data_IF_246310924517
#
_entry.id   IF_246310924517
#
_cell.length_a   1.000
_cell.length_b   1.000
_cell.length_c   1.000
_cell.angle_alpha   90.00
_cell.angle_beta   90.00
_cell.angle_gamma   90.00
#
_symmetry.space_group_name_H-M   'P 1'
#
loop_
_entity.id
_entity.type
_entity.pdbx_description
1 polymer ?
#
# COMPACT_ATOMS: atom_id res chain seq x y z
N UNK A 1 -0.28 22.74 -8.72
CA UNK A 1 -0.28 21.18 -9.32
C UNK A 1 -0.15 20.19 -7.75
N UNK A 2 -0.60 19.29 -7.67
CA UNK A 2 0.14 18.31 -6.56
C UNK A 2 0.75 16.77 -7.53
N UNK A 3 1.42 16.77 -6.50
CA UNK A 3 2.10 15.31 -7.10
C UNK A 3 1.94 14.58 -5.47
N UNK A 4 1.43 13.17 -6.22
CA UNK A 4 1.25 11.85 -5.22
C UNK A 4 2.22 10.97 -5.57
N UNK A 5 3.10 10.21 -4.77
CA UNK A 5 3.59 8.96 -4.51
C UNK A 5 2.90 8.16 -4.08
N UNK A 6 3.09 6.95 -4.72
CA UNK A 6 2.15 5.67 -3.99
C UNK A 6 2.90 4.26 -4.64
N UNK A 7 3.03 3.42 -3.86
CA UNK A 7 3.69 2.36 -3.76
C UNK A 7 3.11 1.33 -3.50
N UNK A 8 2.30 0.98 -2.75
CA UNK A 8 1.25 0.11 -2.63
C UNK A 8 -0.24 0.58 -2.49
N UNK A 9 -1.64 -0.91 -3.10
CA UNK A 9 -2.75 -0.31 -3.31
C UNK A 9 -3.40 0.43 -2.24
N UNK A 10 -2.92 0.08 -0.87
CA UNK A 10 -2.97 1.30 0.06
C UNK A 10 -3.23 2.63 0.08
N UNK A 11 -1.57 2.64 -0.20
CA UNK A 11 -1.30 3.99 -1.19
C UNK A 11 -1.95 4.65 -2.02
N UNK A 12 -1.95 3.79 -3.38
CA UNK A 12 -2.50 4.18 -4.30
C UNK A 12 -4.45 4.90 -3.59
N UNK A 13 -5.10 3.94 -2.63
CA UNK A 13 -6.07 4.33 -1.96
C UNK A 13 -6.39 5.55 -0.97
N UNK A 14 -5.54 6.00 -0.52
CA UNK A 14 -5.20 7.51 -0.27
C UNK A 14 -4.99 8.59 -0.43
N UNK A 15 -4.24 8.63 -2.10
CA UNK A 15 -4.25 9.36 -3.06
C UNK A 15 -5.54 9.68 -3.05
N UNK A 16 -6.01 8.61 -4.04
CA UNK A 16 -7.63 8.73 -4.46
C UNK A 16 -8.93 9.32 -3.48
N UNK A 17 -8.90 9.20 -2.45
CA UNK A 17 -9.51 9.64 -1.46
C UNK A 17 -9.21 11.02 -1.25
N UNK A 18 -7.72 11.44 -0.72
CA UNK A 18 -7.10 12.40 -0.72
C UNK A 18 -8.16 13.69 -1.79
N UNK A 19 -7.22 13.13 -2.99
CA UNK A 19 -7.95 13.67 -4.14
C UNK A 19 -9.48 14.65 -4.82
N UNK A 20 -9.92 12.94 -4.42
CA UNK A 20 -11.60 13.41 -4.37
C UNK A 20 -12.08 13.86 -3.14
N UNK A 21 -11.06 13.84 -2.50
CA UNK A 21 -12.13 14.89 -0.73
C UNK A 21 -11.46 16.15 -0.31
N UNK A 22 -10.48 16.00 -0.56
CA UNK A 22 -9.68 17.60 -0.05
C UNK A 22 -9.54 18.26 -1.02
N UNK A 23 -8.89 18.01 -2.40
CA UNK A 23 -8.16 18.33 -3.48
C UNK A 23 -8.61 18.31 -4.94
N UNK A 24 -9.84 18.53 -4.75
CA UNK A 24 -11.22 18.39 -5.80
C UNK A 24 -10.71 18.83 -7.29
N UNK A 25 -10.44 20.23 -7.09
CA UNK A 25 -10.06 21.34 -8.09
C UNK A 25 -8.52 21.54 -8.07
N UNK A 26 -7.72 20.98 -7.65
CA UNK A 26 -6.51 21.25 -7.89
C UNK A 26 -5.81 20.15 -8.89
N UNK A 27 -5.10 20.89 -10.16
CA UNK A 27 -4.14 19.45 -11.13
C UNK A 27 -3.67 18.65 -10.83
N UNK A 28 -3.56 17.15 -10.38
CA UNK A 28 -2.97 16.28 -9.69
C UNK A 28 -2.44 15.37 -10.70
N UNK A 29 -1.37 14.98 -10.47
CA UNK A 29 -0.35 13.33 -10.73
C UNK A 29 -0.39 12.88 -10.11
N UNK A 30 -0.63 11.46 -10.33
CA UNK A 30 -0.11 10.25 -9.35
C UNK A 30 1.54 9.78 -10.01
N UNK A 31 2.16 9.31 -9.36
CA UNK A 31 3.40 8.88 -9.65
C UNK A 31 3.41 7.45 -8.92
N UNK A 32 3.58 6.35 -9.69
CA UNK A 32 3.44 5.04 -9.34
C UNK A 32 5.07 4.69 -9.59
N UNK A 33 4.75 3.77 -8.11
CA UNK A 33 6.02 2.80 -8.03
C UNK A 33 6.03 1.67 -8.77
N UNK A 34 6.88 1.30 -9.70
CA UNK A 34 7.19 -0.23 -10.26
C UNK A 34 7.61 -1.49 -9.47
N UNK A 35 7.90 -1.14 -7.70
CA UNK A 35 8.92 -1.95 -7.19
C UNK A 35 7.39 -3.29 -6.76
N UNK A 36 6.26 -2.65 -6.45
CA UNK A 36 4.95 -3.49 -7.14
C UNK A 36 4.20 -4.00 -8.10
N UNK A 37 4.53 -4.54 -8.54
CA UNK A 37 4.20 -5.08 -9.92
C UNK A 37 2.90 -5.37 -10.32
N UNK A 38 1.97 -5.49 -8.79
CA UNK A 38 0.82 -5.73 -9.00
C UNK A 38 -0.04 -4.25 -8.50
N UNK A 39 0.32 -2.81 -8.40
CA UNK A 39 -0.02 -1.78 -8.70
C UNK A 39 0.11 -1.35 -9.65
N UNK A 40 1.43 -1.63 -10.39
CA UNK A 40 1.04 -1.29 -12.30
C UNK A 40 0.47 -1.87 -13.03
N UNK A 41 0.02 -3.17 -12.76
CA UNK A 41 -1.01 -4.18 -13.73
C UNK A 41 -1.70 -3.73 -14.03
N UNK A 42 -2.71 -2.15 -13.64
CA UNK A 42 -3.57 -1.54 -13.67
C UNK A 42 -3.63 -0.12 -14.32
N UNK A 43 -2.48 0.45 -14.76
CA UNK A 43 -2.06 1.89 -14.99
C UNK A 43 -2.95 2.45 -16.46
N UNK A 44 -3.17 1.20 -16.86
CA UNK A 44 -4.15 2.13 -18.10
C UNK A 44 -5.11 2.29 -17.62
N UNK A 45 -6.32 1.89 -16.48
CA UNK A 45 -7.32 1.90 -15.62
C UNK A 45 -7.04 3.47 -15.39
N UNK A 46 -6.42 3.24 -13.91
CA UNK A 46 -5.67 4.30 -13.31
C UNK A 46 -5.62 5.91 -14.35
N UNK A 47 -5.11 5.51 -15.16
CA UNK A 47 -4.73 6.76 -16.70
C UNK A 47 -6.35 7.41 -16.79
N UNK A 48 -7.31 6.31 -16.67
CA UNK A 48 -8.47 6.30 -17.85
C UNK A 48 -9.64 6.60 -16.32
N UNK A 49 -8.94 6.67 -15.55
CA UNK A 49 -10.04 7.33 -14.60
C UNK A 49 -10.79 8.65 -14.56
N UNK A 50 -9.85 10.00 -14.93
CA UNK A 50 -10.17 10.77 -14.66
C UNK A 50 -10.28 11.29 -13.71
N UNK A 51 -9.78 10.65 -12.58
CA UNK A 51 -9.43 10.96 -11.27
C UNK A 51 -8.20 11.86 -11.24
N UNK A 52 -6.90 11.71 -11.33
CA UNK A 52 -6.02 12.26 -11.75
C UNK A 52 -5.96 13.08 -13.40
N UNK A 53 -5.16 14.20 -13.48
CA UNK A 53 -4.82 14.44 -14.15
C UNK A 53 -3.72 13.67 -15.62
N UNK A 54 -3.02 13.55 -15.10
CA UNK A 54 -1.99 12.07 -16.07
C UNK A 54 -1.99 11.23 -14.43
N UNK A 55 -0.91 9.92 -14.83
CA UNK A 55 -0.52 8.65 -13.92
C UNK A 55 0.84 8.45 -14.56
N UNK A 56 1.64 8.69 -14.21
CA UNK A 56 2.67 8.08 -14.57
C UNK A 56 3.55 6.77 -13.68
N UNK A 57 4.60 6.26 -14.57
CA UNK A 57 5.57 5.09 -13.43
C UNK A 57 7.08 5.63 -13.35
N UNK A 58 7.07 5.37 -12.13
CA UNK A 58 8.57 5.49 -11.92
C UNK A 58 9.38 4.24 -11.78
N UNK A 59 10.59 4.07 -12.73
CA UNK A 59 11.06 2.81 -12.42
C UNK A 59 11.86 2.38 -11.47
N UNK A 60 11.32 2.68 -10.36
CA UNK A 60 12.28 1.94 -9.00
C UNK A 60 12.69 0.85 -8.80
N UNK A 61 12.18 -0.13 -8.82
CA UNK A 61 12.31 -1.50 -8.95
C UNK A 61 13.64 -1.38 -9.27
N UNK A 62 14.77 -1.39 -10.36
CA UNK A 62 15.87 -1.18 -11.13
C UNK A 62 16.87 -0.28 -9.92
N UNK A 63 16.01 0.25 -9.51
CA UNK A 63 17.22 1.70 -8.35
C UNK A 63 17.20 0.53 -7.38
N UNK A 64 15.97 -0.24 -6.68
CA UNK A 64 16.06 -0.94 -5.35
C UNK A 64 16.66 -2.36 -5.34
N UNK A 65 16.93 -2.92 -6.64
CA UNK A 65 17.74 -4.11 -6.85
C UNK A 65 18.97 -3.43 -6.72
N UNK A 66 19.89 -2.53 -7.31
CA UNK A 66 20.88 -1.95 -7.20
C UNK A 66 21.12 -1.78 -5.65
N UNK A 67 20.31 -1.35 -4.78
CA UNK A 67 20.84 -0.93 -3.39
C UNK A 67 20.93 -2.24 -2.62
N UNK A 68 20.07 -3.25 -2.92
CA UNK A 68 20.63 -4.54 -2.38
C UNK A 68 21.91 -5.44 -2.86
N UNK A 69 22.27 -4.98 -4.10
CA UNK A 69 23.55 -5.41 -4.90
C UNK A 69 24.52 -4.63 -4.11
N UNK A 70 24.66 -3.03 -3.81
CA UNK A 70 25.16 -2.28 -3.38
C UNK A 70 25.69 -2.64 -1.34
N UNK A 71 24.04 -3.04 -0.98
CA UNK A 71 24.50 -3.58 0.19
C UNK A 71 25.26 -4.91 0.42
N UNK A 72 25.00 -5.91 -0.74
CA UNK A 72 25.32 -7.12 -0.67
C UNK A 72 27.19 -6.91 -0.92
N UNK A 73 28.20 -5.79 -1.34
CA UNK A 73 29.62 -5.76 -1.36
C UNK A 73 29.57 -4.69 -0.44
N UNK A 74 29.02 -4.23 0.66
CA UNK A 74 29.39 -3.81 1.85
C UNK A 74 29.96 -2.10 1.40
N UNK A 75 29.03 -1.71 0.59
CA UNK A 75 29.37 -0.27 0.19
C UNK A 75 28.57 0.98 1.20
N UNK A 76 29.59 2.14 1.72
CA UNK A 76 29.33 2.07 3.03
C UNK A 76 27.98 3.24 2.57
N UNK A 77 26.57 3.50 3.47
CA UNK A 77 25.74 4.08 3.68
C UNK A 77 25.56 5.13 2.56
N UNK A 78 26.50 6.05 2.66
CA UNK A 78 26.73 7.50 2.20
C UNK A 78 26.69 7.46 0.49
N UNK A 79 27.70 6.27 0.32
CA UNK A 79 27.85 5.89 -1.00
C UNK A 79 26.34 5.19 -1.99
N UNK A 80 26.21 4.58 -0.51
CA UNK A 80 24.89 3.81 -1.24
C UNK A 80 23.46 4.53 -1.82
N UNK A 81 22.91 5.77 -0.90
CA UNK A 81 22.04 7.29 -0.69
C UNK A 81 22.63 7.56 -1.36
N UNK A 82 23.88 8.49 -1.85
CA UNK A 82 24.63 8.83 -3.04
C UNK A 82 24.20 8.29 -4.42
N UNK A 83 24.19 6.69 -4.58
CA UNK A 83 23.64 5.97 -5.93
C UNK A 83 22.28 6.38 -6.11
N UNK A 84 21.65 5.93 -5.46
CA UNK A 84 20.50 5.63 -5.18
C UNK A 84 19.61 7.23 -5.70
N UNK A 85 19.71 8.13 -4.83
CA UNK A 85 20.07 9.67 -5.76
C UNK A 85 19.85 9.82 -6.67
N UNK A 86 21.18 9.58 -6.99
CA UNK A 86 21.67 9.59 -8.72
C UNK A 86 20.68 9.12 -9.24
N UNK A 87 20.41 7.70 -9.44
CA UNK A 87 19.79 7.03 -10.29
C UNK A 87 17.85 7.45 -10.08
N UNK A 88 17.76 7.52 -9.12
CA UNK A 88 16.03 7.77 -8.70
C UNK A 88 16.02 9.69 -9.50
N UNK A 89 17.31 10.66 -10.00
CA UNK A 89 16.99 11.56 -10.21
C UNK A 89 17.17 11.08 -12.30
N UNK A 90 17.72 10.47 -12.45
CA UNK A 90 17.51 9.62 -14.16
C UNK A 90 16.13 9.31 -14.17
N UNK A 91 15.86 8.42 -13.93
CA UNK A 91 14.48 7.84 -14.09
C UNK A 91 13.35 8.00 -13.58
N UNK A 92 13.09 9.42 -13.14
CA UNK A 92 12.29 10.37 -12.60
C UNK A 92 11.22 10.96 -13.95
N UNK A 93 10.08 11.03 -13.77
CA UNK A 93 9.13 11.22 -15.43
C UNK A 93 8.86 12.71 -15.58
N UNK A 94 8.83 12.86 -13.67
CA UNK A 94 8.57 14.40 -13.31
C UNK A 94 9.19 15.09 -12.18
N UNK A 95 9.36 15.91 -12.23
CA UNK A 95 10.43 16.94 -10.90
C UNK A 95 9.65 17.34 -9.99
N UNK A 96 10.08 16.57 -8.50
CA UNK A 96 9.10 16.92 -7.33
C UNK A 96 8.92 18.33 -7.71
N UNK A 97 9.96 18.93 -7.64
CA UNK A 97 10.17 20.54 -7.21
C UNK A 97 8.79 21.71 -7.88
N UNK A 98 8.77 20.99 -9.19
CA UNK A 98 7.73 21.47 -10.34
C UNK A 98 6.06 21.44 -9.13
N UNK A 99 6.15 20.50 -8.43
CA UNK A 99 4.80 20.32 -7.56
C UNK A 99 4.72 21.55 -6.59
N UNK A 100 3.44 22.02 -6.44
CA UNK A 100 3.14 22.86 -5.17
C UNK A 100 2.97 22.13 -4.05
N UNK A 101 2.47 20.97 -3.88
CA UNK A 101 2.63 19.89 -2.74
C UNK A 101 2.98 18.73 -3.60
N UNK A 102 3.52 18.19 -2.61
CA UNK A 102 4.02 16.52 -2.90
C UNK A 102 3.28 15.87 -1.62
N UNK A 103 2.61 14.64 -1.97
CA UNK A 103 1.89 13.49 -0.89
C UNK A 103 2.97 12.20 -1.21
N UNK A 104 3.47 11.83 -0.49
CA UNK A 104 3.98 10.33 -0.33
C UNK A 104 3.86 9.48 0.89
N UNK A 105 3.52 8.11 0.27
CA UNK A 105 3.83 7.27 1.15
C UNK A 105 4.67 6.11 0.40
N UNK A 106 5.24 5.16 0.63
CA UNK A 106 5.99 5.60 1.98
C UNK A 106 7.80 6.35 2.39
N UNK A 107 7.90 7.00 3.07
CA UNK A 107 9.36 7.82 2.67
C UNK A 107 10.27 7.11 3.03
N UNK A 108 10.70 5.59 3.43
CA UNK A 108 11.87 4.94 3.34
C UNK A 108 12.07 3.88 2.38
N UNK A 109 11.77 4.43 0.91
CA UNK A 109 12.08 3.76 -0.31
C UNK A 109 13.09 4.71 -1.11
N UNK A 110 13.33 4.24 -2.36
CA UNK A 110 14.66 5.21 -3.29
C UNK A 110 14.29 6.40 -3.13
N UNK A 111 12.92 6.79 -3.86
CA UNK A 111 11.82 7.99 -3.95
C UNK A 111 12.09 9.02 -2.58
N UNK A 112 11.70 8.73 -1.63
CA UNK A 112 11.42 8.94 -0.40
C UNK A 112 13.09 9.26 -0.06
N UNK A 113 13.84 8.66 -0.30
CA UNK A 113 15.03 9.03 0.67
C UNK A 113 15.51 10.06 -0.77
N UNK A 114 15.42 10.03 -1.86
CA UNK A 114 15.23 11.16 -2.86
C UNK A 114 14.91 13.07 -2.21
N UNK A 115 14.18 12.47 -1.85
CA UNK A 115 13.15 13.77 -1.51
C UNK A 115 13.37 13.77 -0.27
N UNK A 116 13.81 13.38 0.80
CA UNK A 116 14.52 13.82 1.94
C UNK A 116 15.95 14.77 1.96
N UNK A 117 16.58 13.52 1.06
CA UNK A 117 18.08 13.84 1.10
C UNK A 117 18.31 15.47 0.02
N UNK A 118 17.31 15.64 -0.77
CA UNK A 118 17.21 17.14 -1.35
C UNK A 118 16.33 17.97 -0.49
N UNK A 119 15.88 17.50 0.60
CA UNK A 119 15.20 18.71 1.67
C UNK A 119 13.77 19.07 0.80
N UNK A 120 13.00 18.13 -0.19
CA UNK A 120 11.78 18.53 -0.85
C UNK A 120 10.73 18.71 0.74
N UNK A 121 9.99 19.50 0.64
CA UNK A 121 8.75 19.47 1.32
C UNK A 121 8.20 18.57 0.78
N UNK A 122 7.56 17.82 2.00
CA UNK A 122 6.33 16.69 1.59
C UNK A 122 5.10 16.24 2.73
N UNK A 123 4.13 16.07 2.65
CA UNK A 123 2.98 15.37 3.21
C UNK A 123 3.18 13.69 3.11
N UNK A 124 3.24 13.47 4.23
CA UNK A 124 3.47 11.62 4.73
C UNK A 124 1.93 11.00 4.43
N UNK A 125 1.00 10.12 3.84
CA UNK A 125 0.56 9.07 4.38
C UNK A 125 0.69 8.04 5.24
N UNK A 126 0.07 7.69 6.14
CA UNK A 126 0.34 6.56 7.28
C UNK A 126 0.54 5.15 6.12
N UNK A 127 1.43 4.47 6.64
CA UNK A 127 2.01 3.05 6.01
C UNK A 127 1.38 1.63 6.86
N UNK A 128 0.27 2.15 7.58
CA UNK A 128 -0.31 0.90 8.75
C UNK A 128 0.63 1.15 10.07
N UNK A 129 1.27 0.15 10.85
CA UNK A 129 1.52 0.12 12.00
C UNK A 129 2.97 0.59 11.91
N UNK A 130 3.76 1.41 11.05
CA UNK A 130 4.87 1.96 11.30
C UNK A 130 4.80 3.40 12.15
N UNK A 131 3.56 4.04 11.74
CA UNK A 131 3.24 5.48 11.97
C UNK A 131 2.37 5.77 13.12
N UNK A 132 1.52 4.45 13.08
CA UNK A 132 0.51 4.43 14.14
C UNK A 132 1.06 3.49 15.58
N UNK A 133 2.00 3.00 15.48
CA UNK A 133 2.79 2.85 16.54
C UNK A 133 4.19 3.00 16.80
N UNK A 134 4.44 2.97 18.38
CA UNK A 134 5.82 3.32 18.56
C UNK A 134 6.62 2.91 17.37
N UNK A 135 6.99 3.27 16.95
CA UNK A 135 8.63 3.04 15.78
C UNK A 135 9.66 2.00 16.25
N UNK A 136 9.56 1.61 17.47
CA UNK A 136 10.66 0.48 18.09
C UNK A 136 9.95 -0.88 17.42
N UNK A 137 9.14 -1.10 17.22
CA UNK A 137 8.81 -2.74 16.67
C UNK A 137 9.93 -2.45 14.33
N UNK A 138 8.83 -1.39 14.08
CA UNK A 138 9.87 -1.45 12.97
C UNK A 138 11.32 -0.99 13.07
N UNK A 139 11.76 -0.45 13.98
CA UNK A 139 13.33 -0.10 14.12
C UNK A 139 13.83 -1.71 14.56
N UNK A 140 13.17 -2.43 15.46
CA UNK A 140 13.41 -3.93 15.49
C UNK A 140 13.82 -4.70 14.45
N UNK A 141 12.96 -5.03 13.57
CA UNK A 141 12.74 -5.55 12.10
C UNK A 141 13.91 -4.36 11.08
N UNK A 142 14.07 -3.62 11.03
CA UNK A 142 15.29 -2.96 10.24
C UNK A 142 16.59 -3.27 10.76
N UNK A 143 16.75 -3.62 12.34
CA UNK A 143 18.08 -3.49 13.19
C UNK A 143 18.94 -4.86 12.38
N UNK A 144 17.80 -6.04 11.70
CA UNK A 144 18.61 -7.01 11.10
C UNK A 144 19.50 -6.90 9.82
N UNK A 145 19.16 -5.40 9.62
CA UNK A 145 20.15 -4.65 8.31
C UNK A 145 21.02 -3.46 8.92
N UNK A 146 22.22 -3.75 9.34
CA UNK A 146 22.97 -2.74 9.44
C UNK A 146 22.77 -1.06 8.60
N UNK A 147 22.73 -1.49 7.77
CA UNK A 147 23.03 -0.83 6.17
C UNK A 147 21.40 0.28 6.17
N UNK A 148 20.42 -0.42 6.49
CA UNK A 148 19.03 0.16 6.57
C UNK A 148 18.70 0.87 8.26
N UNK A 149 19.43 0.39 9.18
CA UNK A 149 18.83 1.19 10.30
C UNK A 149 19.88 2.43 9.92
N UNK A 150 21.17 2.34 9.48
CA UNK A 150 22.32 3.92 9.35
C UNK A 150 21.64 4.73 8.73
N UNK A 151 20.64 4.16 7.65
CA UNK A 151 19.76 4.88 6.58
C UNK A 151 18.49 5.77 7.56
N UNK A 152 18.14 5.14 8.01
CA UNK A 152 16.86 5.69 8.88
C UNK A 152 17.47 6.58 9.35
N UNK A 153 18.32 5.94 10.39
CA UNK A 153 18.87 7.23 11.23
C UNK A 153 19.44 8.36 10.81
N UNK A 154 20.12 8.81 9.64
CA UNK A 154 20.45 9.86 8.67
C UNK A 154 19.38 10.70 8.53
N UNK A 155 18.00 9.35 8.19
CA UNK A 155 16.90 10.27 6.80
C UNK A 155 15.71 10.74 7.57
N UNK A 156 15.74 9.96 8.91
CA UNK A 156 14.51 9.82 9.72
C UNK A 156 13.05 9.49 8.99
N UNK A 157 13.34 8.21 9.01
CA UNK A 157 11.85 7.62 8.08
C UNK A 157 10.26 7.93 8.85
N UNK A 158 9.40 7.69 8.24
CA UNK A 158 8.06 7.92 8.74
C UNK A 158 7.81 9.42 9.20
N UNK A 159 8.45 9.75 8.91
CA UNK A 159 7.63 11.29 8.73
C UNK A 159 8.56 12.35 10.18
N UNK A 160 9.68 11.14 10.48
CA UNK A 160 10.89 12.20 11.60
C UNK A 160 11.78 12.86 10.80
N UNK A 161 11.61 13.73 9.83
CA UNK A 161 12.42 14.43 9.50
C UNK A 161 11.90 15.91 8.99
N UNK A 162 12.87 16.43 8.99
CA UNK A 162 12.35 18.02 9.00
C UNK A 162 12.06 18.60 7.66
N UNK A 163 11.90 17.75 6.66
CA UNK A 163 10.92 17.56 4.90
C UNK A 163 9.59 17.31 4.98
N UNK A 164 9.33 16.21 5.96
CA UNK A 164 8.02 16.10 6.12
C UNK A 164 7.54 17.16 6.91
N UNK A 165 6.38 17.77 6.53
CA UNK A 165 5.30 19.02 6.69
C UNK A 165 4.10 18.34 7.35
N UNK A 166 3.84 17.15 7.06
CA UNK A 166 2.54 16.79 8.27
C UNK A 166 2.11 14.88 7.64
N UNK A 167 1.76 14.41 8.75
CA UNK A 167 1.29 12.97 8.85
C UNK A 167 0.22 12.86 8.78
N UNK A 168 -0.60 11.76 7.51
CA UNK A 168 -1.83 12.08 7.35
C UNK A 168 -2.58 10.69 7.91
N UNK A 169 -2.92 10.18 9.02
CA UNK A 169 -3.42 9.22 9.51
C UNK A 169 -4.31 8.91 10.15
N UNK A 170 -4.92 7.77 10.83
CA UNK A 170 -6.00 7.96 11.55
C UNK A 170 -5.62 8.28 12.92
N UNK A 171 -6.20 9.25 13.62
CA UNK A 171 -5.94 9.95 14.68
C UNK A 171 -6.46 8.79 16.25
N UNK A 172 -7.46 7.81 15.70
CA UNK A 172 -8.08 7.05 16.67
C UNK A 172 -7.61 5.49 16.20
N UNK A 173 -6.77 5.34 15.33
CA UNK A 173 -6.08 3.92 14.99
C UNK A 173 -4.13 4.03 15.87
N UNK A 174 -4.36 5.31 16.40
CA UNK A 174 -2.74 5.51 17.21
C UNK A 174 -2.60 4.48 18.47
N UNK A 175 -1.54 4.09 18.68
CA UNK A 175 -1.58 2.85 19.84
C UNK A 175 -1.39 4.06 21.12
N UNK A 176 -2.17 3.71 22.40
CA UNK A 176 -2.61 3.70 23.37
C UNK A 176 -1.43 5.14 23.98
N UNK A 177 -1.28 6.16 23.88
CA UNK A 177 -0.67 7.16 24.80
C UNK A 177 0.99 7.12 23.94
N UNK A 178 0.66 7.33 22.29
CA UNK A 178 1.35 7.66 21.36
C UNK A 178 0.62 8.37 20.28
N UNK A 179 1.45 10.20 20.44
CA UNK A 179 0.85 10.88 19.13
C UNK A 179 2.14 11.25 18.62
N UNK A 180 2.08 11.13 17.35
CA UNK A 180 3.11 11.76 16.37
C UNK A 180 2.57 13.83 16.21
N UNK A 181 4.26 14.38 16.24
CA UNK A 181 3.62 16.06 16.73
C UNK A 181 2.95 16.28 15.06
N UNK A 182 3.11 15.81 14.34
CA UNK A 182 2.68 16.54 12.78
C UNK A 182 1.46 15.88 12.56
N UNK A 183 1.19 15.09 13.19
CA UNK A 183 -0.10 14.49 13.02
C UNK A 183 -1.36 15.02 12.24
N UNK A 184 -2.26 14.90 11.70
CA UNK A 184 -3.19 14.92 11.13
C UNK A 184 -4.56 14.03 10.75
N UNK A 185 -5.79 14.67 11.04
CA UNK A 185 -6.44 13.01 11.03
C UNK A 185 -7.09 13.10 9.41
N UNK A 186 -6.69 11.81 9.26
CA UNK A 186 -7.05 11.18 8.36
C UNK A 186 -7.26 9.79 7.89
N UNK A 187 -8.57 9.45 8.13
CA UNK A 187 -9.35 8.40 8.45
C UNK A 187 -9.94 7.63 7.15
N UNK A 188 -9.08 6.98 6.51
CA UNK A 188 -9.72 5.95 5.49
C UNK A 188 -11.08 5.54 5.60
N UNK A 189 -11.60 5.03 6.80
CA UNK A 189 -12.53 4.10 7.00
C UNK A 189 -13.34 5.60 7.56
N UNK A 190 -13.30 6.50 7.98
CA UNK A 190 -14.22 7.97 7.52
C UNK A 190 -14.80 8.42 6.84
N UNK A 191 -13.90 8.28 5.99
CA UNK A 191 -13.38 9.02 4.42
C UNK A 191 -15.06 8.22 3.96
N UNK A 192 -14.53 6.78 3.57
CA UNK A 192 -15.27 6.06 2.85
C UNK A 192 -16.90 5.79 3.11
N UNK A 193 -17.17 5.65 4.75
CA UNK A 193 -18.30 5.88 5.24
C UNK A 193 -19.21 7.62 5.49
N UNK A 194 -18.24 7.80 5.05
CA UNK A 194 -19.21 9.82 4.30
C UNK A 194 -19.21 10.14 3.15
N UNK A 195 -18.40 9.30 2.18
CA UNK A 195 -17.95 9.42 1.03
C UNK A 195 -20.08 9.37 0.11
N UNK A 196 -20.62 10.55 -0.83
CA UNK A 196 -21.74 10.74 -1.32
C UNK A 196 -21.25 9.17 -2.70
N UNK A 197 -22.79 8.46 -2.73
CA UNK A 197 -22.59 7.29 -3.99
C UNK A 197 -22.16 7.53 -4.80
N UNK A 198 -21.97 8.87 -5.62
CA UNK A 198 -21.26 9.35 -7.15
C UNK A 198 -19.70 9.00 -6.60
N UNK A 199 -19.45 9.17 -5.37
CA UNK A 199 -18.19 9.40 -5.44
C UNK A 199 -17.63 8.14 -4.86
N UNK A 200 -18.27 7.43 -3.93
CA UNK A 200 -17.90 6.08 -3.88
C UNK A 200 -17.23 5.23 -5.02
N UNK A 201 -18.71 5.28 -5.91
CA UNK A 201 -19.03 4.82 -7.52
C UNK A 201 -17.70 5.34 -7.95
N UNK A 202 -17.31 6.16 -8.39
CA UNK A 202 -15.77 6.43 -8.73
C UNK A 202 -14.74 6.27 -8.17
N UNK A 203 -14.36 5.67 -6.86
CA UNK A 203 -13.23 4.91 -5.79
C UNK A 203 -13.44 3.19 -6.54
N UNK A 204 -14.62 2.86 -6.19
CA UNK A 204 -14.99 1.40 -6.51
C UNK A 204 -14.53 1.49 -8.37
N UNK A 205 -14.62 1.75 -8.98
CA UNK A 205 -14.71 1.93 -10.29
C UNK A 205 -13.18 2.07 -10.70
N UNK A 206 -12.72 2.82 -10.10
CA UNK A 206 -10.82 3.22 -10.32
C UNK A 206 -10.35 2.19 -9.92
N UNK A 207 -10.27 0.69 -8.59
CA UNK A 207 -10.33 -0.60 -7.96
C UNK A 207 -10.71 -1.62 -9.42
N UNK A 208 -11.99 -1.03 -10.04
CA UNK A 208 -12.21 -2.19 -11.21
C UNK A 208 -13.28 -2.84 -10.23
N UNK A 209 -13.70 -2.31 -9.49
CA UNK A 209 -15.01 -3.20 -8.79
C UNK A 209 -16.31 -2.61 -9.13
N UNK A 210 -16.41 -3.43 -10.28
CA UNK A 210 -18.00 -3.16 -10.78
C UNK A 210 -19.02 -3.63 -10.60
N UNK A 211 -19.07 -4.67 -10.06
CA UNK A 211 -20.21 -5.54 -9.36
C UNK A 211 -20.22 -5.61 -7.80
N UNK A 212 -21.55 -5.34 -6.95
CA UNK A 212 -20.90 -6.08 -5.60
C UNK A 212 -21.51 -7.45 -5.90
N UNK A 213 -20.52 -7.69 -5.08
CA UNK A 213 -20.35 -9.58 -5.11
C UNK A 213 -21.75 -9.56 -3.71
N UNK A 214 -22.60 -10.72 -4.83
CA UNK A 214 -23.68 -10.72 -3.32
C UNK A 214 -23.07 -12.31 -2.37
N UNK A 215 -22.82 -11.66 -1.41
CA UNK A 215 -22.60 -12.72 -0.27
C UNK A 215 -24.19 -13.39 0.18
N UNK A 216 -24.10 -14.35 0.96
CA UNK A 216 -24.92 -15.30 1.11
C UNK A 216 -24.57 -15.03 3.08
N UNK A 217 -25.63 -15.83 3.49
CA UNK A 217 -25.09 -16.03 5.19
C UNK A 217 -23.89 -17.18 4.95
N UNK A 218 -23.86 -18.34 3.94
CA UNK A 218 -22.94 -19.57 3.70
C UNK A 218 -21.84 -19.09 2.88
N UNK A 219 -21.72 -17.70 3.09
CA UNK A 219 -20.04 -17.33 2.36
C UNK A 219 -19.42 -16.94 3.65
N UNK A 220 -17.89 -17.29 3.42
CA UNK A 220 -17.06 -17.02 4.10
C UNK A 220 -15.73 -16.43 3.41
N UNK A 221 -15.42 -15.15 3.81
CA UNK A 221 -14.31 -14.62 3.18
C UNK A 221 -12.59 -14.58 3.64
N UNK A 222 -11.82 -15.62 3.38
CA UNK A 222 -10.87 -15.62 3.27
C UNK A 222 -10.04 -14.36 2.90
N UNK A 223 -8.60 -13.97 3.75
CA UNK A 223 -8.17 -12.31 3.87
C UNK A 223 -6.72 -13.41 3.28
N UNK A 224 -6.28 -13.69 2.42
CA UNK A 224 -4.71 -14.60 2.31
C UNK A 224 -3.70 -13.41 2.24
N UNK A 225 -2.39 -14.36 2.80
CA UNK A 225 -1.18 -13.82 3.11
C UNK A 225 0.05 -14.47 1.91
N UNK A 226 0.84 -13.57 1.86
CA UNK A 226 1.86 -14.02 1.12
C UNK A 226 3.10 -14.92 1.29
N UNK A 227 2.66 -15.86 2.31
CA UNK A 227 3.70 -16.37 3.45
C UNK A 227 4.98 -16.89 2.44
N UNK A 228 4.67 -17.52 1.02
CA UNK A 228 5.74 -17.76 0.14
C UNK A 228 6.89 -17.36 -0.12
N UNK A 229 6.30 -15.81 -0.87
CA UNK A 229 6.99 -14.47 -1.38
C UNK A 229 7.93 -13.99 -0.05
N UNK A 230 7.36 -14.10 1.07
CA UNK A 230 8.29 -13.91 2.33
C UNK A 230 9.24 -14.90 2.87
N UNK A 231 9.56 -16.30 1.79
CA UNK A 231 10.19 -17.00 2.10
C UNK A 231 9.78 -17.40 3.56
N UNK A 232 8.41 -17.30 4.43
CA UNK A 232 8.48 -18.37 5.78
C UNK A 232 7.74 -19.67 5.29
N UNK A 233 7.44 -19.62 4.14
CA UNK A 233 6.90 -21.76 4.00
C UNK A 233 7.22 -21.60 2.36
N UNK A 234 7.11 -22.78 2.00
CA UNK A 234 7.10 -23.26 0.57
C UNK A 234 5.52 -23.00 -0.26
N UNK A 235 5.37 -22.60 -1.36
CA UNK A 235 4.08 -22.18 -2.04
C UNK A 235 3.14 -23.21 -1.96
N UNK A 236 3.34 -24.42 -1.90
CA UNK A 236 2.79 -25.71 -2.02
C UNK A 236 2.13 -25.88 -0.70
N UNK A 237 2.72 -25.56 0.78
CA UNK A 237 2.59 -25.40 2.01
C UNK A 237 1.47 -24.70 2.28
N UNK A 238 2.06 -23.22 1.38
CA UNK A 238 0.60 -22.21 1.95
C UNK A 238 -0.86 -22.78 1.27
N UNK A 239 -0.58 -22.98 -0.16
CA UNK A 239 -1.76 -23.85 -0.79
C UNK A 239 -2.45 -24.76 0.09
N UNK A 240 -1.65 -25.74 0.62
CA UNK A 240 -1.98 -26.91 1.10
C UNK A 240 -2.76 -26.41 2.89
N UNK A 241 -2.31 -25.18 3.48
CA UNK A 241 -2.39 -24.86 4.24
C UNK A 241 -3.93 -23.96 4.26
N UNK A 242 -4.28 -23.18 2.81
CA UNK A 242 -5.57 -23.16 2.89
C UNK A 242 -6.76 -23.89 2.74
N UNK A 243 -6.37 -25.59 1.59
CA UNK A 243 -7.30 -26.33 1.46
C UNK A 243 -7.56 -26.80 2.94
N UNK A 244 -6.90 -27.55 3.74
CA UNK A 244 -6.60 -27.71 5.59
C UNK A 244 -7.69 -26.70 5.88
N UNK A 245 -7.66 -25.80 6.06
CA UNK A 245 -7.97 -24.69 6.86
C UNK A 245 -9.88 -24.36 6.41
N UNK A 246 -9.96 -24.49 4.73
CA UNK A 246 -11.28 -25.27 4.25
C UNK A 246 -12.21 -25.75 4.59
N UNK A 247 -11.29 -26.78 4.69
CA UNK A 247 -11.80 -28.45 4.10
C UNK A 247 -12.62 -28.49 6.19
N UNK A 248 -12.04 -27.95 6.82
CA UNK A 248 -11.69 -28.43 8.41
C UNK A 248 -13.10 -27.54 9.29
N UNK A 249 -12.97 -25.94 8.36
CA UNK A 249 -13.95 -24.62 9.13
C UNK A 249 -14.88 -24.17 8.35
N UNK A 250 -14.86 -24.54 7.15
CA UNK A 250 -15.13 -24.07 6.46
C UNK A 250 -16.52 -24.89 5.46
N UNK A 251 -16.57 -26.23 5.77
CA UNK A 251 -16.98 -27.01 4.88
C UNK A 251 -18.83 -26.53 4.93
N UNK A 252 -19.39 -26.72 3.34
CA UNK A 252 -20.23 -26.16 2.88
C UNK A 252 -20.86 -24.63 2.72
N UNK A 253 -19.52 -24.05 2.93
CA UNK A 253 -19.62 -22.36 2.77
C UNK A 253 -19.28 -22.66 1.28
N UNK A 254 -19.88 -20.78 0.66
CA UNK A 254 -19.30 -20.43 -0.63
C UNK A 254 -17.86 -19.51 -0.54
N UNK A 255 -16.82 -19.76 -0.75
CA UNK A 255 -15.73 -19.00 -0.56
C UNK A 255 -15.26 -18.00 -1.51
N UNK A 256 -15.06 -16.83 -0.82
CA UNK A 256 -14.84 -15.47 -1.38
C UNK A 256 -13.35 -15.61 -0.88
N UNK A 257 -12.24 -15.15 -1.69
CA UNK A 257 -11.24 -15.07 -1.47
C UNK A 257 -10.74 -13.75 -1.62
N UNK A 258 -10.22 -12.53 -1.04
CA UNK A 258 -9.47 -11.44 -1.11
C UNK A 258 -8.00 -11.73 -1.33
N UNK A 259 -7.03 -11.99 -2.40
CA UNK A 259 -5.65 -12.27 -2.27
C UNK A 259 -4.92 -11.11 -1.57
N UNK A 260 -3.93 -11.03 -1.08
CA UNK A 260 -2.70 -10.06 -0.89
C UNK A 260 -2.52 -9.88 -2.09
N UNK A 261 -2.16 -8.15 -2.10
CA UNK A 261 -1.83 -7.48 -3.30
C UNK A 261 -0.59 -8.38 -3.98
N UNK A 262 0.72 -8.56 -3.13
CA UNK A 262 2.04 -9.16 -3.21
C UNK A 262 1.84 -10.91 -3.85
N UNK A 263 0.99 -11.55 -4.25
CA UNK A 263 0.48 -13.11 -3.71
C UNK A 263 0.31 -13.06 -5.08
N UNK A 264 0.02 -14.36 -5.55
CA UNK A 264 0.31 -14.82 -7.76
C UNK A 264 -1.09 -14.65 -7.48
N UNK A 265 -1.72 -13.95 -8.67
CA UNK A 265 -3.06 -13.80 -8.99
C UNK A 265 -3.19 -15.57 -10.09
N UNK A 266 -4.07 -15.58 -10.03
CA UNK A 266 -4.97 -17.15 -10.49
C UNK A 266 -4.92 -18.05 -9.63
N UNK A 267 -3.75 -18.47 -8.87
CA UNK A 267 -3.78 -19.94 -8.40
C UNK A 267 -5.08 -19.93 -7.50
N UNK A 268 -5.61 -19.49 -6.47
CA UNK A 268 -6.90 -19.86 -5.53
C UNK A 268 -7.72 -20.10 -6.38
N UNK A 269 -8.23 -20.08 -7.87
CA UNK A 269 -8.86 -20.84 -8.82
C UNK A 269 -8.32 -22.12 -8.81
N UNK A 270 -7.10 -22.53 -9.29
CA UNK A 270 -6.60 -24.09 -9.46
C UNK A 270 -6.38 -24.33 -8.10
N UNK A 271 -6.65 -24.08 -6.82
CA UNK A 271 -7.01 -24.95 -5.70
C UNK A 271 -8.52 -25.34 -5.38
N UNK A 272 -9.35 -24.43 -5.48
CA UNK A 272 -10.77 -24.01 -4.53
C UNK A 272 -11.57 -24.62 -6.07
N UNK A 273 -11.32 -24.19 -7.27
CA UNK A 273 -11.92 -24.83 -8.22
C UNK A 273 -12.69 -23.62 -8.82
N UNK A 274 -13.87 -23.94 -9.54
CA UNK A 274 -15.07 -22.80 -9.72
C UNK A 274 -15.74 -22.71 -8.68
N UNK A 275 -16.01 -23.15 -6.97
CA UNK A 275 -16.59 -22.82 -6.20
C UNK A 275 -16.13 -22.03 -5.35
N UNK A 276 -15.05 -20.78 -5.67
CA UNK A 276 -14.67 -19.85 -5.01
C UNK A 276 -14.73 -18.67 -5.98
N UNK A 277 -14.98 -17.29 -5.48
CA UNK A 277 -15.41 -16.34 -6.01
C UNK A 277 -13.35 -15.52 -5.55
N UNK A 278 -12.97 -15.35 -6.24
CA UNK A 278 -11.73 -14.59 -6.17
C UNK A 278 -11.76 -12.56 -6.62
N UNK A 279 -11.46 -11.98 -5.47
CA UNK A 279 -11.61 -10.59 -5.68
C UNK A 279 -10.81 -9.85 -6.32
N UNK A 280 -10.81 -8.76 -6.97
CA UNK A 280 -9.62 -8.22 -7.85
C UNK A 280 -8.18 -7.71 -6.61
N UNK A 281 -7.21 -8.14 -7.17
CA UNK A 281 -5.98 -7.88 -6.21
C UNK A 281 -6.08 -6.33 -5.95
N UNK A 282 -6.00 -5.88 -7.12
CA UNK A 282 -5.68 -4.05 -7.27
C UNK A 282 -7.00 -3.60 -5.73
N UNK A 283 -7.82 -4.14 -5.31
CA UNK A 283 -8.45 -3.98 -4.46
C UNK A 283 -8.20 -3.69 -2.94
N UNK A 284 -7.99 -2.67 -2.70
CA UNK A 284 -7.87 -2.47 -1.14
C UNK A 284 -8.77 -2.83 -0.30
N UNK A 285 -8.00 -3.51 0.76
CA UNK A 285 -9.17 -4.56 1.83
C UNK A 285 -10.32 -3.36 1.96
N UNK A 286 -9.99 -2.50 2.22
CA UNK A 286 -10.95 -0.88 3.41
C UNK A 286 -12.09 -0.84 2.44
N UNK A 287 -11.87 -1.49 0.91
CA UNK A 287 -13.52 -1.30 0.04
C UNK A 287 -14.17 -3.23 0.13
N UNK A 288 -13.86 -3.73 1.27
CA UNK A 288 -14.22 -4.94 0.97
C UNK A 288 -16.06 -4.54 1.45
N UNK A 289 -16.41 -3.74 2.47
CA UNK A 289 -17.39 -3.48 2.87
C UNK A 289 -18.47 -3.12 1.74
N UNK A 290 -17.62 -2.58 0.56
CA UNK A 290 -18.73 -1.38 -0.31
C UNK A 290 -18.50 -2.63 -1.72
N UNK A 291 -17.44 -3.81 -1.92
CA UNK A 291 -17.42 -4.72 -2.68
C UNK A 291 -18.12 -5.63 -2.81
N UNK A 292 -18.72 -6.32 -1.42
CA UNK A 292 -19.32 -7.16 -1.14
C UNK A 292 -20.73 -6.58 -0.26
N UNK A 293 -21.61 -6.98 -0.65
CA UNK A 293 -23.07 -6.93 -0.28
C UNK A 293 -23.28 -8.05 1.06
N UNK A 294 -23.38 -7.67 2.34
CA UNK A 294 -23.73 -8.57 3.17
C UNK A 294 -24.95 -8.70 3.21
N UNK A 295 -26.12 -9.87 3.68
CA UNK A 295 -26.87 -9.62 4.78
C UNK A 295 -26.74 -9.99 5.99
N UNK A 296 -25.30 -9.95 6.50
CA UNK A 296 -24.89 -10.84 7.78
C UNK A 296 -23.57 -11.67 7.30
N UNK A 297 -22.73 -10.94 7.97
CA UNK A 297 -21.24 -11.90 7.65
C UNK A 297 -21.08 -11.98 9.24
N UNK A 298 -20.41 -13.37 9.94
CA UNK A 298 -19.58 -13.66 10.93
C UNK A 298 -17.97 -13.40 10.44
N UNK A 299 -17.25 -12.20 10.27
CA UNK A 299 -16.19 -12.26 10.48
C UNK A 299 -14.89 -12.90 11.55
N UNK A 300 -14.83 -14.11 11.16
CA UNK A 300 -13.58 -14.50 11.92
C UNK A 300 -12.28 -14.12 11.58
N UNK A 301 -12.11 -13.35 11.89
CA UNK A 301 -10.61 -12.23 12.02
C UNK A 301 -9.91 -13.30 12.81
N UNK A 302 -9.32 -14.36 12.40
CA UNK A 302 -7.79 -14.79 12.29
C UNK A 302 -6.82 -13.60 11.78
N UNK A 303 -6.94 -12.67 12.66
CA UNK A 303 -5.21 -11.48 12.51
C UNK A 303 -4.05 -12.46 13.42
N UNK A 304 -3.55 -13.40 12.62
CA UNK A 304 -2.35 -14.20 13.45
C UNK A 304 -1.03 -12.50 13.12
N UNK A 305 -1.17 -12.05 14.02
CA UNK A 305 0.27 -11.02 14.30
C UNK A 305 1.29 -12.03 14.57
N UNK A 306 2.29 -12.38 13.76
CA UNK A 306 3.71 -12.66 13.67
C UNK A 306 4.22 -11.77 13.65
#
# INVERSE_FOLDING_TARGET
MILYYALTTYHIQCCVLHRLTRKKDDTAVLLLSDIHKNSVAFLDRYKNSGIFDDVLLLKESEVNANIKKNEQKHRSKNSILKSACAEIKRVLPITPNSADELYLCPDHFPFGWYVIKNKIKYHCFEEGCGVLSDNRFMMSNMSRNKTQTALMNTLGYFGENDSCVEILADAQAQAEGFTHPKMTDFSVKKILENLDEHTLDKVLSFFGIKETIKANRNTSLILTQHMANLGIMPLCDQHRLYELFTDYFLENTHIAIKPHPDDIAGRYKDIFGNSCTVLPFAMPSELLPYAVSYTHLRAHETSLHL
#
